data_IF_450195585658
#
_entry.id   IF_450195585658
#
_cell.length_a   1.000
_cell.length_b   1.000
_cell.length_c   1.000
_cell.angle_alpha   90.00
_cell.angle_beta   90.00
_cell.angle_gamma   90.00
#
_symmetry.space_group_name_H-M   'P 1'
#
loop_
_entity.id
_entity.type
_entity.pdbx_description
1 polymer ?
#
# COMPACT_ATOMS: atom_id res chain seq x y z
N UNK A 1 -4.14 6.66 -19.23
CA UNK A 1 -3.66 6.17 -18.15
C UNK A 1 -2.36 5.68 -17.63
N UNK A 2 -2.01 4.92 -16.29
CA UNK A 2 -1.14 4.49 -15.96
C UNK A 2 0.02 3.40 -16.76
N UNK A 3 0.83 2.86 -17.10
CA UNK A 3 1.78 1.74 -17.72
C UNK A 3 1.66 0.74 -16.66
N UNK A 4 2.16 1.11 -15.53
CA UNK A 4 2.13 0.56 -14.46
C UNK A 4 1.25 1.15 -13.06
N UNK A 5 0.43 0.43 -12.08
CA UNK A 5 0.12 0.49 -11.36
C UNK A 5 1.08 -0.06 -9.70
N UNK A 6 1.11 0.30 -9.04
CA UNK A 6 2.09 0.16 -7.61
C UNK A 6 0.43 0.40 -6.29
N UNK A 7 0.26 -1.18 -6.19
CA UNK A 7 -1.03 -1.19 -5.14
C UNK A 7 -0.38 -1.62 -3.97
N UNK A 8 -1.12 -1.24 -2.65
CA UNK A 8 -0.38 -1.45 -1.08
C UNK A 8 0.45 -0.53 -0.52
N UNK A 9 1.65 -1.67 0.00
CA UNK A 9 2.72 -0.61 0.80
C UNK A 9 3.82 -0.63 -0.68
N UNK A 10 3.93 0.14 -1.00
CA UNK A 10 4.82 0.20 -2.45
C UNK A 10 6.45 0.78 -1.94
N UNK A 11 6.64 0.63 -1.33
CA UNK A 11 8.24 0.97 -0.71
C UNK A 11 9.58 0.38 -1.64
N UNK A 12 8.83 -0.88 -1.74
CA UNK A 12 10.43 -1.84 -2.29
C UNK A 12 9.92 -1.92 -3.70
N UNK A 13 8.81 -1.74 -4.06
CA UNK A 13 8.30 -1.59 -5.34
C UNK A 13 9.00 -0.35 -6.34
N UNK A 14 8.62 0.99 -6.38
CA UNK A 14 9.16 1.73 -6.55
C UNK A 14 10.52 1.95 -6.62
N UNK A 15 11.21 1.55 -5.67
CA UNK A 15 12.60 1.00 -5.93
C UNK A 15 13.35 0.76 -7.01
N UNK A 16 12.35 -0.77 -6.72
CA UNK A 16 12.76 -1.91 -7.94
C UNK A 16 12.35 -1.19 -9.72
N UNK A 17 11.08 -0.40 -9.62
CA UNK A 17 10.65 0.29 -10.71
C UNK A 17 11.70 1.01 -11.22
N UNK A 18 12.31 2.30 -10.45
CA UNK A 18 13.24 3.53 -10.89
C UNK A 18 14.68 2.81 -10.88
N UNK A 19 15.04 1.61 -10.32
CA UNK A 19 16.12 0.85 -11.07
C UNK A 19 16.37 0.45 -11.88
N UNK A 20 15.05 -0.17 -12.33
CA UNK A 20 14.73 -0.67 -13.79
C UNK A 20 14.36 -0.07 -14.73
N UNK A 21 14.27 1.03 -14.58
CA UNK A 21 13.99 2.25 -15.63
C UNK A 21 15.39 3.09 -16.04
N UNK A 22 15.72 3.40 -14.94
CA UNK A 22 17.33 3.60 -14.67
C UNK A 22 18.31 2.73 -15.77
N UNK A 23 18.25 1.63 -16.07
CA UNK A 23 18.94 0.63 -16.32
C UNK A 23 17.86 0.26 -17.94
N UNK A 24 17.37 1.36 -18.53
CA UNK A 24 16.74 1.23 -19.67
C UNK A 24 15.50 0.54 -20.00
N UNK A 25 15.17 -0.28 -18.91
CA UNK A 25 13.60 -1.51 -19.34
C UNK A 25 12.52 -0.18 -19.71
N UNK A 26 11.61 -1.40 -20.12
CA UNK A 26 10.28 -0.71 -20.35
C UNK A 26 9.10 -1.10 -19.37
N UNK A 27 8.19 0.20 -19.43
CA UNK A 27 7.31 -0.70 -18.20
C UNK A 27 6.83 -2.07 -18.70
N UNK A 28 6.88 -2.60 -19.59
CA UNK A 28 6.20 -4.21 -20.06
C UNK A 28 7.25 -4.84 -19.43
N UNK A 29 8.85 -5.17 -19.33
CA UNK A 29 9.62 -5.54 -18.74
C UNK A 29 9.71 -5.89 -16.60
N UNK A 30 8.85 -4.93 -16.82
CA UNK A 30 8.38 -5.11 -15.16
C UNK A 30 6.87 -5.85 -14.76
N UNK A 31 6.22 -6.19 -15.68
CA UNK A 31 4.86 -7.27 -15.39
C UNK A 31 4.55 -8.21 -14.49
N UNK A 32 6.19 -8.53 -14.00
CA UNK A 32 6.28 -10.07 -13.03
C UNK A 32 6.45 -9.42 -11.15
N UNK A 33 6.49 -7.96 -11.22
CA UNK A 33 6.70 -7.20 -10.59
C UNK A 33 5.55 -7.60 -9.43
N UNK A 34 5.29 -8.02 -8.18
CA UNK A 34 4.52 -8.31 -7.11
C UNK A 34 3.78 -6.99 -6.82
N UNK A 35 2.58 -6.86 -6.30
CA UNK A 35 1.76 -5.67 -5.98
C UNK A 35 1.81 -4.62 -7.20
N UNK A 36 1.95 -5.10 -8.15
CA UNK A 36 1.38 -4.51 -9.32
C UNK A 36 0.64 -4.74 -10.18
N UNK A 37 -0.38 -3.54 -10.51
CA UNK A 37 -1.47 -4.20 -11.45
C UNK A 37 -1.14 -2.86 -12.96
N UNK A 38 -1.40 -4.31 -13.82
CA UNK A 38 -1.38 -3.32 -15.32
C UNK A 38 -2.47 -3.72 -16.66
N UNK A 39 -2.31 -3.05 -17.74
CA UNK A 39 -3.43 -3.32 -18.82
C UNK A 39 -3.06 -4.59 -19.95
N UNK A 40 -3.16 -5.43 -20.09
CA UNK A 40 -2.46 -6.35 -21.01
C UNK A 40 -3.74 -6.83 -22.67
N UNK A 41 -3.41 -6.89 -23.35
CA UNK A 41 -4.33 -7.68 -24.77
C UNK A 41 -4.25 -9.29 -24.53
N UNK A 42 -3.58 -9.65 -23.76
CA UNK A 42 -3.49 -11.27 -23.86
C UNK A 42 -3.27 -11.70 -22.38
N UNK A 43 -4.01 -12.80 -22.01
CA UNK A 43 -3.96 -13.50 -20.72
C UNK A 43 -2.60 -13.86 -20.26
N UNK A 44 -2.03 -14.13 -19.04
CA UNK A 44 -1.02 -14.38 -18.41
C UNK A 44 -0.69 -16.06 -18.69
N UNK A 45 0.21 -16.34 -18.96
CA UNK A 45 1.20 -17.67 -18.98
C UNK A 45 0.90 -18.63 -17.81
N UNK A 46 0.96 -17.90 -16.42
CA UNK A 46 0.91 -18.35 -15.18
C UNK A 46 -0.42 -18.41 -14.50
N UNK A 47 -0.78 -19.45 -13.31
CA UNK A 47 -2.29 -19.73 -13.17
C UNK A 47 -2.70 -18.27 -12.13
N UNK A 48 -3.65 -18.15 -12.96
CA UNK A 48 -4.59 -16.94 -12.25
C UNK A 48 -5.93 -17.57 -11.93
N UNK A 49 -7.23 -16.28 -11.25
CA UNK A 49 -8.10 -16.51 -10.87
C UNK A 49 -8.58 -15.16 -11.89
N UNK A 50 -10.00 -15.46 -12.75
CA UNK A 50 -10.52 -14.46 -13.44
C UNK A 50 -11.83 -14.12 -12.90
N UNK A 51 -11.90 -12.81 -12.71
CA UNK A 51 -12.97 -11.90 -12.02
C UNK A 51 -14.18 -12.26 -13.16
N UNK A 52 -15.32 -11.48 -12.34
CA UNK A 52 -16.35 -11.42 -13.48
C UNK A 52 -16.37 -10.33 -14.15
N UNK A 53 -16.61 -10.09 -15.48
CA UNK A 53 -16.58 -8.98 -16.10
C UNK A 53 -17.07 -7.50 -15.73
N UNK A 54 -15.86 -6.84 -16.16
CA UNK A 54 -16.22 -5.36 -15.26
C UNK A 54 -18.24 -4.69 -15.37
N UNK A 55 -18.64 -4.95 -16.28
CA UNK A 55 -20.03 -4.79 -16.50
C UNK A 55 -20.86 -5.58 -16.25
N UNK A 56 -20.61 -6.96 -16.10
CA UNK A 56 -21.49 -8.06 -14.81
C UNK A 56 -21.43 -7.18 -13.93
N UNK A 57 -20.35 -6.80 -12.95
CA UNK A 57 -19.81 -6.38 -11.99
C UNK A 57 -20.84 -4.82 -11.35
N UNK A 58 -20.74 -4.05 -12.47
CA UNK A 58 -21.49 -2.66 -12.56
C UNK A 58 -23.10 -3.42 -12.40
N UNK A 59 -23.62 -3.78 -13.55
CA UNK A 59 -25.26 -4.18 -13.49
C UNK A 59 -26.34 -5.60 -11.99
N UNK A 60 -24.80 -6.04 -11.56
CA UNK A 60 -25.33 -6.86 -10.85
C UNK A 60 -24.49 -7.13 -9.23
N UNK A 61 -24.95 -6.74 -8.17
CA UNK A 61 -24.67 -6.39 -7.29
C UNK A 61 -23.94 -8.12 -7.22
N UNK A 62 -24.70 -9.61 -7.36
CA UNK A 62 -24.18 -10.63 -6.85
C UNK A 62 -22.79 -10.84 -7.51
N UNK A 63 -22.89 -10.51 -8.85
CA UNK A 63 -21.58 -11.03 -9.66
C UNK A 63 -20.63 -9.69 -8.88
N UNK A 64 -20.59 -8.33 -8.14
CA UNK A 64 -19.98 -7.77 -7.50
C UNK A 64 -19.61 -8.45 -6.06
N UNK A 65 -20.39 -8.77 -5.40
CA UNK A 65 -19.78 -9.82 -4.42
C UNK A 65 -18.91 -10.68 -4.48
N UNK A 66 -19.09 -11.50 -5.82
CA UNK A 66 -18.44 -12.29 -6.25
C UNK A 66 -17.41 -12.10 -6.57
N UNK A 67 -17.18 -11.31 -7.22
CA UNK A 67 -15.59 -10.79 -7.43
C UNK A 67 -14.96 -9.99 -6.37
N UNK A 68 -15.64 -9.42 -5.52
CA UNK A 68 -14.87 -8.98 -3.64
C UNK A 68 -14.62 -10.34 -2.95
N UNK A 69 -15.45 -11.35 -3.11
CA UNK A 69 -14.53 -12.50 -2.29
C UNK A 69 -13.47 -13.15 -3.17
N UNK A 70 -13.43 -13.34 -4.43
CA UNK A 70 -12.41 -14.17 -4.91
C UNK A 70 -11.38 -12.99 -4.72
N UNK A 71 -10.95 -11.54 -5.04
CA UNK A 71 -10.07 -10.97 -4.83
C UNK A 71 -9.70 -11.21 -3.35
N UNK A 72 -11.02 -11.08 -2.49
CA UNK A 72 -10.45 -11.38 -0.77
C UNK A 72 -9.72 -12.12 -0.37
N UNK A 73 -9.69 -13.03 -1.69
CA UNK A 73 -8.90 -14.88 -1.03
C UNK A 73 -7.76 -14.34 -1.54
N UNK A 74 -7.35 -13.85 -2.34
CA UNK A 74 -5.97 -13.56 -3.74
C UNK A 74 -5.29 -12.59 -3.16
N UNK A 75 -5.71 -12.04 -1.69
CA UNK A 75 -4.71 -11.30 -0.79
C UNK A 75 -3.98 -11.89 -0.05
N UNK A 76 -3.66 -12.92 0.24
CA UNK A 76 -2.66 -13.70 0.42
C UNK A 76 -1.30 -13.75 -0.07
N UNK A 77 -0.19 -12.77 0.56
CA UNK A 77 0.99 -12.64 -0.06
C UNK A 77 1.83 -13.61 -0.36
N UNK A 78 1.92 -15.08 0.51
CA UNK A 78 2.25 -16.23 0.30
C UNK A 78 1.46 -17.09 -0.59
N UNK A 79 0.11 -16.87 -0.99
CA UNK A 79 -0.59 -18.18 -1.84
C UNK A 79 -1.48 -17.35 -3.10
N UNK A 80 -1.27 -16.04 -2.51
CA UNK A 80 -2.58 -15.33 -3.52
C UNK A 80 -1.92 -15.47 -5.25
N UNK A 81 -2.80 -15.42 -5.95
CA UNK A 81 -2.70 -15.71 -6.84
C UNK A 81 -2.43 -14.39 -8.22
N UNK A 82 -2.69 -14.62 -9.29
CA UNK A 82 -2.91 -13.28 -10.35
C UNK A 82 -4.10 -13.45 -10.34
N UNK A 83 -4.67 -12.18 -10.29
CA UNK A 83 -6.09 -11.55 -10.48
C UNK A 83 -6.69 -11.46 -11.80
N UNK A 84 -6.79 -11.23 -12.79
CA UNK A 84 -7.40 -10.91 -13.82
C UNK A 84 -9.24 -10.11 -13.65
N UNK A 85 -9.31 -9.42 -14.69
CA UNK A 85 -10.65 -9.15 -14.85
C UNK A 85 -10.34 -8.19 -16.37
N UNK A 86 -11.55 -8.85 -16.95
CA UNK A 86 -11.76 -8.39 -18.38
C UNK A 86 -12.40 -7.25 -18.46
N UNK A 87 -11.75 -6.16 -18.87
CA UNK A 87 -12.32 -5.04 -19.33
C UNK A 87 -13.02 -5.01 -20.82
N UNK A 88 -13.18 -3.72 -21.15
CA UNK A 88 -13.80 -3.46 -22.28
C UNK A 88 -12.94 -3.80 -23.76
N UNK A 89 -12.01 -3.76 -23.29
CA UNK A 89 -10.75 -3.95 -24.59
C UNK A 89 -9.22 -4.51 -24.22
N UNK A 90 -9.16 -4.19 -23.05
CA UNK A 90 -8.08 -4.99 -22.78
C UNK A 90 -8.30 -6.03 -21.07
N UNK A 91 -7.65 -6.82 -21.05
CA UNK A 91 -7.40 -7.10 -19.40
C UNK A 91 -6.74 -6.45 -18.55
N UNK A 92 -7.39 -6.52 -17.34
CA UNK A 92 -6.57 -6.06 -15.70
C UNK A 92 -6.23 -7.55 -15.11
N UNK A 93 -4.68 -7.08 -15.21
CA UNK A 93 -4.11 -8.07 -14.38
C UNK A 93 -2.90 -7.26 -13.16
N UNK A 94 -3.94 -7.99 -12.11
CA UNK A 94 -3.26 -7.81 -10.78
C UNK A 94 -2.07 -8.90 -10.52
N UNK A 95 -0.74 -8.36 -10.05
CA UNK A 95 -0.12 -9.71 -9.64
C UNK A 95 -0.50 -9.89 -8.19
N UNK A 96 0.22 -10.72 -7.63
CA UNK A 96 -0.12 -11.09 -6.06
C UNK A 96 0.52 -10.20 -5.90
N UNK A 97 -0.03 -9.80 -3.64
CA UNK A 97 1.04 -8.64 -3.24
C UNK A 97 1.90 -8.99 -3.00
N UNK A 98 2.58 -7.96 -2.25
CA UNK A 98 3.77 -8.37 -2.20
C UNK A 98 3.86 -8.43 -1.12
N UNK A 99 5.46 -9.44 -0.34
CA UNK A 99 5.65 -9.87 0.57
C UNK A 99 5.75 -8.71 1.76
N UNK A 100 4.89 -9.10 3.09
CA UNK A 100 5.19 -8.11 4.39
C UNK A 100 6.75 -7.87 4.50
N UNK A 101 7.12 -6.43 4.89
CA UNK A 101 8.23 -6.19 5.00
C UNK A 101 8.61 -6.40 6.63
N UNK A 102 10.16 -6.98 6.98
CA UNK A 102 10.85 -7.16 8.11
C UNK A 102 10.56 -6.61 9.28
N UNK A 103 11.15 -6.26 10.38
CA UNK A 103 10.91 -5.50 11.02
C UNK A 103 12.07 -4.67 10.56
N UNK A 104 13.79 -4.78 9.94
CA UNK A 104 14.88 -4.27 9.82
C UNK A 104 14.24 -2.90 8.73
N UNK A 105 13.39 -3.71 7.43
CA UNK A 105 12.91 -2.82 6.56
C UNK A 105 12.14 -1.85 6.91
N UNK A 106 11.41 -2.22 8.34
CA UNK A 106 9.99 -1.16 8.59
C UNK A 106 11.12 0.04 9.09
N UNK A 107 12.02 -0.22 9.89
CA UNK A 107 12.75 0.83 10.70
C UNK A 107 13.28 1.36 9.97
N UNK A 108 14.36 1.32 8.66
CA UNK A 108 15.30 1.72 7.65
C UNK A 108 14.38 2.52 6.64
N UNK A 109 12.48 2.54 6.82
CA UNK A 109 11.93 3.14 5.74
C UNK A 109 11.38 4.44 6.84
N UNK A 110 11.18 4.09 7.95
CA UNK A 110 10.83 4.99 9.55
C UNK A 110 12.27 6.22 9.66
N UNK A 111 13.45 5.94 9.30
CA UNK A 111 14.22 6.39 9.50
C UNK A 111 15.40 7.08 8.39
N UNK A 112 14.17 7.15 7.16
CA UNK A 112 14.44 7.72 6.00
C UNK A 112 14.53 9.70 6.57
N UNK A 113 14.89 10.94 6.08
CA UNK A 113 14.65 12.08 6.16
C UNK A 113 13.90 12.86 5.61
N UNK A 114 12.35 12.58 6.35
CA UNK A 114 11.77 13.28 6.24
C UNK A 114 11.25 14.08 6.55
N UNK A 115 10.40 15.12 5.78
CA UNK A 115 10.39 16.87 6.06
C UNK A 115 9.67 17.20 6.85
N UNK A 116 8.85 15.81 7.11
CA UNK A 116 7.74 16.45 8.60
C UNK A 116 6.76 17.43 8.64
N UNK A 117 6.41 17.95 7.13
CA UNK A 117 6.15 19.02 6.85
C UNK A 117 5.17 19.04 5.49
N UNK A 118 4.29 20.01 5.28
CA UNK A 118 3.50 20.16 4.06
C UNK A 118 4.89 20.28 3.12
N UNK A 119 4.45 20.45 1.73
CA UNK A 119 5.17 21.03 0.62
C UNK A 119 4.71 22.43 0.49
N UNK A 120 6.06 23.44 0.29
CA UNK A 120 6.26 24.82 0.42
C UNK A 120 4.90 25.02 -0.97
N UNK A 121 4.61 24.51 -1.96
CA UNK A 121 3.50 25.13 -2.59
C UNK A 121 2.08 25.41 -1.98
N UNK A 122 1.74 24.75 -0.93
CA UNK A 122 0.80 24.70 0.18
C UNK A 122 1.21 26.04 1.32
N UNK A 123 2.08 26.48 1.12
CA UNK A 123 2.49 28.22 1.99
C UNK A 123 1.42 29.24 1.82
N UNK A 124 1.14 29.64 0.58
CA UNK A 124 0.21 30.22 0.26
C UNK A 124 -1.22 30.60 0.56
N UNK A 125 -1.44 28.64 0.30
CA UNK A 125 -3.09 28.49 1.07
C UNK A 125 -2.94 28.23 2.24
N UNK A 126 -2.02 28.75 3.19
CA UNK A 126 -2.30 28.16 4.57
C UNK A 126 -1.82 27.33 5.50
N UNK A 127 -1.22 25.76 4.45
CA UNK A 127 -0.47 24.61 4.89
C UNK A 127 -2.19 23.75 4.90
N UNK A 128 -1.22 22.79 5.23
CA UNK A 128 -2.31 21.98 5.33
C UNK A 128 -2.80 21.32 6.91
N UNK A 129 -4.14 21.44 6.73
CA UNK A 129 -4.57 21.10 8.14
C UNK A 129 -4.95 20.52 8.82
N UNK A 130 -4.64 18.85 8.14
CA UNK A 130 -4.59 17.56 8.59
C UNK A 130 -3.16 17.11 9.21
N UNK A 131 -2.24 17.89 8.93
CA UNK A 131 -0.82 17.86 9.45
C UNK A 131 -0.88 17.80 11.16
N UNK A 132 -1.67 19.19 10.99
CA UNK A 132 -2.07 20.00 12.56
C UNK A 132 -2.28 18.24 13.94
N UNK A 133 -2.95 17.42 13.02
CA UNK A 133 -3.85 15.85 13.84
C UNK A 133 -2.40 14.92 13.86
N UNK A 134 -1.86 14.92 13.03
CA UNK A 134 -0.60 13.65 12.82
C UNK A 134 0.52 14.35 13.04
N UNK A 135 1.09 15.32 12.64
CA UNK A 135 2.16 15.58 13.05
C UNK A 135 3.13 14.99 14.40
N UNK A 136 2.60 14.95 15.31
CA UNK A 136 2.85 14.44 16.85
C UNK A 136 2.75 12.99 17.07
N UNK A 137 2.61 12.40 15.92
CA UNK A 137 1.86 11.19 15.96
C UNK A 137 3.28 9.82 15.57
N UNK A 138 3.23 8.70 15.96
CA UNK A 138 4.01 7.65 15.67
C UNK A 138 3.02 6.15 15.46
N UNK A 139 3.93 5.81 14.35
CA UNK A 139 3.22 4.44 14.02
C UNK A 139 4.12 3.50 14.15
N UNK A 140 3.61 2.65 15.15
CA UNK A 140 4.37 1.39 15.61
C UNK A 140 4.51 0.24 14.73
N UNK A 141 3.26 -0.07 13.80
CA UNK A 141 3.25 -0.84 13.02
C UNK A 141 1.66 -0.61 11.72
N UNK A 142 1.82 -1.62 10.65
CA UNK A 142 1.33 -1.63 10.05
C UNK A 142 0.45 -2.98 9.41
N UNK A 143 -0.36 -3.15 8.49
CA UNK A 143 -1.32 -4.46 8.67
C UNK A 143 -2.00 -4.99 10.13
N UNK A 144 -3.32 -5.41 9.32
CA UNK A 144 -4.60 -5.77 10.13
C UNK A 144 -5.19 -6.82 10.02
N UNK A 145 -5.05 -7.63 10.73
CA UNK A 145 -5.45 -9.36 10.81
C UNK A 145 -7.08 -9.00 11.08
N UNK A 146 -7.74 -7.79 11.75
CA UNK A 146 -8.90 -7.69 11.66
C UNK A 146 -10.17 -7.60 9.81
N UNK A 147 -10.99 -8.06 9.69
CA UNK A 147 -11.65 -7.96 9.18
C UNK A 147 -13.15 -7.23 9.18
N UNK A 148 -13.22 -6.07 9.29
CA UNK A 148 -14.17 -5.02 9.73
C UNK A 148 -14.65 -4.76 8.40
N UNK A 149 -16.13 -5.05 8.24
CA UNK A 149 -16.76 -4.95 7.05
C UNK A 149 -16.96 -3.45 6.27
N UNK A 150 -16.31 -2.35 7.35
CA UNK A 150 -16.44 -0.61 7.33
C UNK A 150 -15.16 -0.47 6.84
N UNK A 151 -13.87 -1.38 7.20
CA UNK A 151 -12.14 -0.82 7.53
C UNK A 151 -11.45 -1.26 5.89
N UNK A 152 -11.10 -0.67 5.04
CA UNK A 152 -10.11 -1.20 3.80
C UNK A 152 -8.48 -1.41 4.25
N UNK A 153 -8.26 -0.91 5.80
CA UNK A 153 -7.05 -1.16 6.18
C UNK A 153 -6.09 -2.49 5.76
N UNK A 154 -7.64 -3.20 6.21
CA UNK A 154 -6.47 -4.59 5.67
C UNK A 154 -6.31 -5.55 4.28
N UNK A 155 -6.99 -4.20 3.69
CA UNK A 155 -7.22 -4.32 2.28
C UNK A 155 -5.88 -3.53 0.94
N UNK A 156 -5.47 -2.81 2.51
CA UNK A 156 -4.82 -1.67 1.57
C UNK A 156 -3.09 -2.02 2.17
N UNK A 157 -3.28 -2.42 3.38
CA UNK A 157 -1.68 -2.32 4.33
C UNK A 157 -1.30 -4.07 4.38
N UNK A 158 -2.41 -5.13 4.28
CA UNK A 158 -2.19 -6.42 4.12
C UNK A 158 -2.63 -6.82 5.61
N UNK A 159 -2.98 -8.19 6.02
CA UNK A 159 -3.16 -9.08 6.87
C UNK A 159 -2.32 -9.07 8.40
N UNK A 160 -1.22 -9.17 7.74
CA UNK A 160 0.45 -9.19 8.38
C UNK A 160 0.37 -8.17 9.14
N UNK A 161 0.75 -8.11 10.28
CA UNK A 161 1.22 -7.06 10.85
C UNK A 161 2.89 -7.52 10.86
N UNK A 162 3.17 -5.48 10.06
CA UNK A 162 4.75 -4.95 10.33
C UNK A 162 5.03 -4.41 11.44
N UNK A 163 5.76 -4.67 12.02
CA UNK A 163 6.33 -3.83 13.10
C UNK A 163 7.80 -3.18 13.10
N UNK A 164 7.72 -2.05 14.10
CA UNK A 164 8.70 -1.27 13.74
C UNK A 164 9.65 -1.98 15.23
N UNK A 165 10.55 -1.99 15.37
CA UNK A 165 11.25 -2.19 16.78
C UNK A 165 11.63 -0.64 17.42
N UNK A 166 11.16 -1.33 19.05
CA UNK A 166 10.80 -0.37 19.93
C UNK A 166 12.06 1.03 19.76
N UNK A 167 13.60 0.47 19.10
CA UNK A 167 14.76 1.24 18.98
C UNK A 167 14.30 2.32 18.43
N UNK A 168 13.51 1.59 16.90
CA UNK A 168 13.09 3.27 16.12
C UNK A 168 11.76 3.98 16.57
N UNK A 169 11.24 3.39 16.92
CA UNK A 169 9.83 4.19 17.81
C UNK A 169 10.65 5.55 18.80
N UNK A 170 11.50 4.95 19.33
CA UNK A 170 11.89 5.84 20.58
C UNK A 170 13.29 6.64 19.46
N UNK A 171 13.66 6.33 18.86
CA UNK A 171 14.40 7.26 17.92
C UNK A 171 13.69 8.38 17.05
N UNK A 172 12.74 7.92 16.56
CA UNK A 172 11.66 9.11 15.66
C UNK A 172 10.83 9.90 16.89
N UNK A 173 10.20 9.62 18.43
CA UNK A 173 10.00 10.29 19.05
C UNK A 173 10.66 11.56 19.79
N UNK A 174 12.17 10.92 19.78
CA UNK A 174 13.60 12.18 19.86
C UNK A 174 13.11 13.21 18.88
N UNK A 175 12.87 12.61 17.62
CA UNK A 175 13.33 13.81 16.50
C UNK A 175 11.52 14.61 16.44
N UNK A 176 11.18 13.87 17.08
CA UNK A 176 9.31 15.08 17.15
C UNK A 176 9.40 16.18 18.60
N UNK A 177 10.43 15.74 19.32
CA UNK A 177 10.29 16.65 20.70
C UNK A 177 11.25 17.51 20.40
N UNK A 178 12.01 18.27 19.05
CA UNK A 178 13.02 18.73 18.67
C UNK A 178 12.55 19.61 17.70
N UNK A 179 11.11 19.07 17.04
CA UNK A 179 10.11 20.03 16.35
C UNK A 179 9.70 20.91 16.70
N UNK A 180 9.53 22.30 15.46
CA UNK A 180 8.76 23.60 16.04
C UNK A 180 7.45 22.94 16.47
N UNK A 181 6.92 23.57 17.21
CA UNK A 181 5.75 23.37 17.78
C UNK A 181 4.78 22.36 18.33
N UNK A 182 6.36 21.71 18.94
CA UNK A 182 5.99 20.58 19.77
C UNK A 182 5.55 21.06 20.91
N UNK A 183 4.72 20.80 21.91
CA UNK A 183 3.98 21.20 23.17
C UNK A 183 4.21 20.33 24.35
N UNK A 184 4.92 19.33 24.07
CA UNK A 184 5.50 18.77 25.69
C UNK A 184 4.46 17.18 25.58
N UNK A 185 3.96 16.55 24.22
CA UNK A 185 3.27 15.28 24.27
C UNK A 185 2.93 15.13 22.47
N UNK A 186 2.76 13.80 22.66
CA UNK A 186 2.91 12.90 21.17
C UNK A 186 1.32 12.56 21.48
N UNK A 187 0.59 12.52 20.32
CA UNK A 187 -1.07 12.46 19.99
C UNK A 187 -1.40 10.75 20.18
N UNK A 188 -0.33 10.34 19.48
CA UNK A 188 -0.66 8.82 19.40
C UNK A 188 0.68 7.91 19.38
N UNK A 189 0.44 6.84 19.74
CA UNK A 189 1.89 5.38 19.36
C UNK A 189 1.05 4.87 18.98
N UNK A 190 0.31 4.20 17.74
CA UNK A 190 -0.35 2.83 17.68
C UNK A 190 -0.43 2.20 16.23
N UNK A 191 -0.76 1.72 15.96
CA UNK A 191 -1.09 1.20 14.14
C UNK A 191 -2.86 0.63 14.51
N UNK A 192 -2.86 -0.31 13.68
CA UNK A 192 -4.44 -0.81 13.65
C UNK A 192 -4.79 -1.26 14.53
N UNK A 193 -6.04 -0.55 15.56
CA UNK A 193 -6.56 -1.29 16.89
C UNK A 193 -6.53 -2.92 16.96
N UNK A 194 -7.00 -3.56 16.07
CA UNK A 194 -7.09 -5.18 15.82
C UNK A 194 -5.64 -5.72 16.64
N UNK A 195 -4.19 -5.46 16.51
CA UNK A 195 -3.49 -5.77 16.61
C UNK A 195 -2.83 -5.58 18.05
N UNK A 196 -3.61 -5.04 19.00
CA UNK A 196 -3.23 -4.65 20.30
C UNK A 196 -4.31 -5.40 21.26
#
# INVERSE_FOLDING_TARGET
GADLLVYGMGEKQVVEIADYLAGGASAEDMHYIRGTAYMSDTLPDEEYVELPDWRAIKDDRKEFARAFKLQSKEQDPFYGKIVVQKGQKKYIVQNPNIFPLTMEEMDAIYDLPYMRKWHPSYDAKGGVAALEEVQFSLVSSRGCFGSCSFCAIHAHQGRIIQARSHESILREAKILTQLDGFKGYIHDVGGPTANF
#
